data_IF_825379052872
#
_entry.id   IF_825379052872
#
_cell.length_a   1.000
_cell.length_b   1.000
_cell.length_c   1.000
_cell.angle_alpha   90.00
_cell.angle_beta   90.00
_cell.angle_gamma   90.00
#
_symmetry.space_group_name_H-M   'P 1'
#
loop_
_entity.id
_entity.type
_entity.pdbx_description
1 polymer ?
#
# COMPACT_ATOMS: atom_id res chain seq x y z
N UNK A 1 1.26 6.34 -35.50
CA UNK A 1 -0.08 6.43 -34.20
C UNK A 1 0.55 4.70 -33.92
N UNK A 2 0.65 3.87 -33.96
CA UNK A 2 1.07 2.45 -33.58
C UNK A 2 1.59 2.43 -32.24
N UNK A 3 2.44 2.83 -31.18
CA UNK A 3 3.03 2.77 -30.09
C UNK A 3 2.57 2.68 -29.15
N UNK A 4 1.48 3.70 -28.86
CA UNK A 4 0.74 3.86 -27.13
C UNK A 4 -0.58 2.73 -27.32
N UNK A 5 -1.32 2.79 -28.43
CA UNK A 5 -2.32 1.27 -28.46
C UNK A 5 -1.66 -0.14 -27.96
N UNK A 6 -0.69 -0.12 -28.49
CA UNK A 6 0.32 -1.31 -28.83
C UNK A 6 0.71 -1.62 -27.05
N UNK A 7 0.92 -0.62 -26.16
CA UNK A 7 1.02 -0.80 -25.35
C UNK A 7 -0.46 -0.68 -24.37
N UNK A 8 -1.17 -0.67 -24.62
CA UNK A 8 -2.39 -1.28 -23.78
C UNK A 8 -2.74 -2.55 -23.98
N UNK A 9 -2.40 -3.11 -25.64
CA UNK A 9 -2.72 -4.66 -26.34
C UNK A 9 -2.30 -5.26 -25.74
N UNK A 10 -0.77 -5.36 -25.61
CA UNK A 10 0.00 -6.49 -25.72
C UNK A 10 0.76 -6.35 -24.03
N UNK A 11 0.95 -8.05 -23.70
CA UNK A 11 1.85 -8.22 -22.42
C UNK A 11 2.27 -7.58 -21.44
N UNK A 12 2.09 -6.26 -21.60
CA UNK A 12 1.97 -5.68 -20.21
C UNK A 12 1.20 -5.29 -19.43
N UNK A 13 -0.32 -5.90 -19.70
CA UNK A 13 -1.40 -6.26 -19.12
C UNK A 13 -0.96 -7.24 -17.83
N UNK A 14 0.25 -8.19 -17.98
CA UNK A 14 -0.13 -9.03 -17.17
C UNK A 14 1.06 -8.64 -15.87
N UNK A 15 1.11 -7.35 -15.93
CA UNK A 15 2.25 -6.78 -15.26
C UNK A 15 1.28 -5.47 -14.64
N UNK A 16 0.17 -5.76 -14.98
CA UNK A 16 -0.42 -4.39 -14.27
C UNK A 16 -0.55 -4.90 -12.52
N UNK A 17 -0.17 -4.10 -11.61
CA UNK A 17 0.42 -4.51 -10.28
C UNK A 17 0.49 -3.10 -9.23
N UNK A 18 0.35 -2.97 -8.18
CA UNK A 18 0.26 -2.03 -7.29
C UNK A 18 1.38 -0.90 -7.30
N UNK A 19 2.22 -1.10 -8.35
CA UNK A 19 3.32 0.09 -8.16
C UNK A 19 2.31 1.27 -8.80
N UNK A 20 1.40 1.42 -9.86
CA UNK A 20 0.51 2.14 -10.34
C UNK A 20 0.18 3.58 -9.25
N UNK A 21 0.19 2.70 -7.81
CA UNK A 21 -0.56 3.45 -7.01
C UNK A 21 0.13 4.59 -6.84
N UNK A 22 1.71 4.78 -6.70
CA UNK A 22 3.12 5.45 -7.11
C UNK A 22 2.50 6.72 -7.47
N UNK A 23 2.10 6.98 -8.15
CA UNK A 23 1.00 8.48 -8.80
C UNK A 23 0.42 8.69 -7.86
N UNK A 24 -0.50 8.31 -7.19
CA UNK A 24 -1.41 8.92 -5.72
C UNK A 24 -0.49 8.83 -4.96
N UNK A 25 0.25 8.02 -4.35
CA UNK A 25 1.46 8.23 -3.32
C UNK A 25 1.94 9.48 -3.47
N UNK A 26 2.73 9.50 -4.78
CA UNK A 26 3.24 10.89 -5.30
C UNK A 26 2.67 12.05 -4.89
N UNK A 27 1.48 12.20 -5.57
CA UNK A 27 1.13 13.14 -5.72
C UNK A 27 0.43 13.72 -4.32
N UNK A 28 0.04 13.00 -2.92
CA UNK A 28 -0.43 13.12 -1.85
C UNK A 28 0.88 13.04 -1.32
N UNK A 29 2.04 12.54 -1.51
CA UNK A 29 3.23 13.63 -0.41
C UNK A 29 3.60 14.70 -0.79
N UNK A 30 3.64 15.21 -2.25
CA UNK A 30 3.80 16.65 -2.15
C UNK A 30 3.03 18.27 -1.37
N UNK A 31 1.35 17.11 -1.74
CA UNK A 31 0.95 18.06 -0.71
C UNK A 31 0.80 18.40 0.66
N UNK A 32 1.64 16.95 1.39
CA UNK A 32 1.85 16.99 2.37
C UNK A 32 3.10 17.42 2.78
N UNK A 33 3.88 17.35 2.31
CA UNK A 33 5.64 18.13 2.19
C UNK A 33 5.26 19.80 1.70
N UNK A 34 4.75 20.04 1.03
CA UNK A 34 4.44 21.26 0.74
C UNK A 34 4.04 22.31 1.70
N UNK A 35 2.69 21.62 2.35
CA UNK A 35 2.60 21.91 4.21
C UNK A 35 3.36 22.32 4.99
N UNK A 36 4.10 21.17 5.33
CA UNK A 36 5.25 20.83 6.54
C UNK A 36 5.92 22.16 5.79
N UNK A 37 6.57 22.39 4.53
CA UNK A 37 7.38 23.32 4.06
C UNK A 37 7.15 24.70 3.97
N UNK A 38 5.75 25.39 3.33
CA UNK A 38 5.64 26.63 3.61
C UNK A 38 4.27 26.91 4.42
N UNK A 39 4.15 26.16 4.70
CA UNK A 39 2.85 26.32 5.71
C UNK A 39 1.11 26.29 5.32
N UNK A 40 0.59 27.11 5.53
CA UNK A 40 -0.56 27.63 5.01
C UNK A 40 -1.09 28.95 4.25
N UNK A 41 -0.07 29.16 3.62
CA UNK A 41 -0.39 30.17 2.22
C UNK A 41 -1.88 29.74 1.79
N UNK A 42 -1.86 31.53 1.01
CA UNK A 42 -3.07 31.48 0.22
C UNK A 42 -3.01 30.35 -1.08
N UNK A 43 -1.92 30.31 -1.43
CA UNK A 43 -1.58 29.70 -2.66
C UNK A 43 -1.64 27.74 -2.36
N UNK A 44 -0.80 27.65 -1.00
CA UNK A 44 -1.54 26.05 -0.64
C UNK A 44 -2.73 25.82 -0.42
N UNK A 45 -3.37 26.82 0.16
CA UNK A 45 -5.43 26.73 0.45
C UNK A 45 -5.88 26.25 -0.69
N UNK A 46 -5.49 26.89 -1.87
CA UNK A 46 -5.92 26.91 -3.04
C UNK A 46 -5.43 25.95 -4.22
N UNK A 47 -4.36 25.20 -3.74
CA UNK A 47 -3.80 24.24 -4.66
C UNK A 47 -4.17 23.10 -4.25
N UNK A 48 -3.81 22.36 -2.91
CA UNK A 48 -3.83 21.30 -2.48
C UNK A 48 -5.60 20.34 -2.26
N UNK A 49 -6.31 21.24 -2.66
CA UNK A 49 -7.88 20.39 -2.64
C UNK A 49 -7.43 20.11 -4.02
N UNK A 50 -7.04 20.27 -5.59
CA UNK A 50 -6.81 19.89 -6.53
C UNK A 50 -6.07 19.08 -6.67
N UNK A 51 -4.71 19.00 -5.68
CA UNK A 51 -4.03 17.47 -5.87
C UNK A 51 -4.87 16.97 -5.21
N UNK A 52 -4.89 16.97 -4.05
CA UNK A 52 -5.55 15.64 -3.51
C UNK A 52 -6.65 14.99 -4.45
N UNK A 53 -7.50 15.66 -4.84
CA UNK A 53 -8.16 15.02 -6.03
C UNK A 53 -7.95 14.53 -7.48
N UNK A 54 -6.52 15.24 -8.17
CA UNK A 54 -5.57 14.56 -8.97
C UNK A 54 -5.24 13.41 -8.46
N UNK A 55 -4.88 12.86 -6.99
CA UNK A 55 -4.53 11.74 -6.92
C UNK A 55 -5.41 10.94 -6.57
N UNK A 56 -6.55 11.24 -5.82
CA UNK A 56 -7.79 10.41 -6.02
C UNK A 56 -8.46 9.95 -7.28
N UNK A 57 -7.93 10.68 -8.52
CA UNK A 57 -8.50 10.29 -10.08
C UNK A 57 -7.44 9.13 -10.70
N UNK A 58 -5.73 9.29 -10.12
CA UNK A 58 -4.80 8.59 -10.06
C UNK A 58 -4.86 6.85 -9.19
N UNK A 59 -5.71 7.33 -8.67
CA UNK A 59 -6.10 5.86 -7.71
C UNK A 59 -7.08 5.18 -8.30
N UNK A 60 -8.21 5.93 -8.43
CA UNK A 60 -9.64 4.59 -8.95
C UNK A 60 -9.18 4.64 -10.36
N UNK A 61 -8.41 5.30 -11.51
CA UNK A 61 -7.48 4.46 -12.27
C UNK A 61 -7.16 3.40 -12.09
N UNK A 62 -5.95 2.96 -11.11
CA UNK A 62 -5.16 2.35 -11.07
C UNK A 62 -5.62 1.09 -10.45
N UNK A 63 -6.84 1.45 -9.51
CA UNK A 63 -7.14 0.66 -9.06
C UNK A 63 -8.45 -0.19 -9.81
N UNK A 64 -9.05 0.93 -10.70
CA UNK A 64 -9.83 -0.29 -11.94
C UNK A 64 -8.81 -0.93 -12.95
N UNK A 65 -7.55 -0.52 -13.42
CA UNK A 65 -6.70 -1.70 -13.95
C UNK A 65 -6.22 -2.80 -13.28
N UNK A 66 -5.91 -2.69 -12.55
CA UNK A 66 -5.90 -3.76 -11.03
C UNK A 66 -6.94 -4.92 -11.10
N UNK A 67 -8.40 -3.93 -10.88
CA UNK A 67 -9.18 -5.30 -10.89
C UNK A 67 -9.87 -5.96 -12.12
N UNK A 68 -9.69 -5.10 -13.47
CA UNK A 68 -9.95 -5.68 -14.74
C UNK A 68 -9.31 -6.94 -15.31
N UNK A 69 -7.48 -6.62 -14.56
CA UNK A 69 -6.62 -7.68 -14.63
C UNK A 69 -6.90 -9.01 -14.19
N UNK A 70 -7.33 -8.91 -12.85
CA UNK A 70 -7.86 -9.97 -11.92
C UNK A 70 -9.32 -10.96 -12.31
N UNK A 71 -10.02 -10.15 -12.79
CA UNK A 71 -11.67 -10.23 -13.49
C UNK A 71 -11.37 -11.17 -14.38
N UNK A 72 -10.64 -10.40 -15.58
CA UNK A 72 -10.45 -11.34 -17.15
C UNK A 72 -9.32 -12.61 -16.96
N UNK A 73 -8.27 -12.62 -15.88
CA UNK A 73 -7.45 -14.04 -16.00
C UNK A 73 -8.16 -15.04 -15.36
N UNK A 74 -9.22 -14.53 -15.01
CA UNK A 74 -10.19 -16.09 -13.93
C UNK A 74 -10.38 -17.35 -14.07
N UNK A 75 -9.84 -18.05 -15.19
CA UNK A 75 -9.72 -19.19 -15.46
C UNK A 75 -8.51 -19.99 -14.50
N UNK A 76 -7.35 -19.36 -13.94
CA UNK A 76 -5.64 -20.00 -13.67
C UNK A 76 -4.83 -19.45 -12.82
N UNK A 77 -5.88 -18.15 -12.29
CA UNK A 77 -5.13 -17.31 -11.22
C UNK A 77 -4.70 -18.23 -9.67
N UNK A 78 -3.41 -18.21 -9.75
CA UNK A 78 -2.26 -19.29 -8.55
C UNK A 78 -2.11 -18.36 -7.82
N UNK A 79 -2.38 -18.33 -6.49
CA UNK A 79 -2.44 -16.94 -5.30
C UNK A 79 -0.49 -16.98 -5.14
N UNK A 80 -0.24 -17.50 -5.36
CA UNK A 80 1.48 -17.40 -5.22
C UNK A 80 2.37 -16.76 -6.03
N UNK A 81 1.84 -17.07 -7.24
CA UNK A 81 2.45 -16.73 -8.40
C UNK A 81 1.91 -15.16 -9.35
N UNK A 82 0.45 -15.22 -8.93
CA UNK A 82 -0.36 -14.09 -9.59
C UNK A 82 -0.47 -12.61 -9.32
N UNK A 83 -0.39 -13.46 -7.34
CA UNK A 83 -0.33 -11.62 -6.27
C UNK A 83 0.75 -11.44 -6.48
N UNK A 84 0.85 -10.16 -6.54
CA UNK A 84 2.41 -9.00 -6.40
C UNK A 84 1.90 -8.48 -4.93
N UNK A 85 2.97 -8.49 -4.19
CA UNK A 85 3.51 -7.83 -3.02
C UNK A 85 3.08 -6.01 -2.99
N UNK A 86 3.21 -5.88 -4.13
CA UNK A 86 2.85 -4.32 -4.06
C UNK A 86 1.37 -4.21 -4.34
N UNK A 87 0.43 -4.63 -4.16
CA UNK A 87 -0.97 -5.54 -4.54
C UNK A 87 -1.54 -4.11 -2.90
N UNK A 88 -0.34 -4.41 -1.75
CA UNK A 88 -0.73 -4.08 -0.63
C UNK A 88 -1.08 -2.72 -0.61
N UNK A 89 -0.15 -1.80 -1.75
CA UNK A 89 -0.10 0.19 -1.99
C UNK A 89 -1.31 0.52 -2.02
N UNK A 90 -2.51 -0.64 -2.50
CA UNK A 90 -4.13 -0.06 -2.46
C UNK A 90 -4.36 0.71 -1.30
N UNK A 91 -4.35 0.15 -0.24
CA UNK A 91 -4.83 0.45 0.89
C UNK A 91 -4.02 1.70 1.18
N UNK A 92 -2.47 1.42 1.36
CA UNK A 92 -1.62 2.58 1.51
C UNK A 92 -1.77 3.70 0.64
N UNK A 93 -2.58 3.83 -0.38
CA UNK A 93 -2.65 4.91 -1.61
C UNK A 93 -3.52 6.19 -0.83
N UNK A 94 -4.68 5.07 -0.86
CA UNK A 94 -6.11 5.92 0.11
C UNK A 94 -5.69 6.56 1.47
N UNK A 95 -4.38 5.62 1.97
CA UNK A 95 -4.07 5.68 3.96
C UNK A 95 -3.69 7.42 3.44
N UNK A 96 -2.43 7.54 2.24
CA UNK A 96 -1.57 8.66 2.44
C UNK A 96 -2.43 9.93 1.95
N UNK A 97 -4.08 9.68 0.98
CA UNK A 97 -4.59 10.57 0.62
C UNK A 97 -5.88 11.23 1.96
N UNK A 98 -5.66 10.12 2.67
CA UNK A 98 -6.45 10.51 4.27
C UNK A 98 -5.42 11.13 4.93
N UNK A 99 -4.58 11.06 5.07
CA UNK A 99 -3.36 11.81 5.71
C UNK A 99 -3.18 13.12 5.18
N UNK A 100 -3.23 13.00 3.55
CA UNK A 100 -3.16 14.56 3.32
C UNK A 100 -4.36 15.24 3.52
N UNK A 101 -5.58 14.56 3.23
CA UNK A 101 -6.84 15.18 3.37
C UNK A 101 -6.60 15.75 4.86
N UNK A 102 -6.20 14.78 6.08
CA UNK A 102 -6.21 15.35 7.53
C UNK A 102 -5.18 16.61 7.80
N UNK A 103 -3.96 16.53 7.31
CA UNK A 103 -3.19 17.36 7.73
C UNK A 103 -3.50 18.91 6.54
N UNK A 104 -3.76 18.56 5.93
CA UNK A 104 -3.76 19.81 5.23
C UNK A 104 -4.87 20.95 5.56
N UNK A 105 -6.36 20.25 6.45
CA UNK A 105 -7.57 20.54 6.83
C UNK A 105 -8.60 21.67 5.76
N UNK A 106 -7.99 20.96 4.31
CA UNK A 106 -9.22 21.39 3.11
C UNK A 106 -10.04 20.31 2.65
N UNK A 107 -10.34 19.12 3.13
CA UNK A 107 -11.24 17.96 2.95
C UNK A 107 -12.36 18.15 4.01
N UNK A 108 -13.72 18.03 4.11
CA UNK A 108 -14.62 17.97 4.84
C UNK A 108 -14.50 16.56 6.05
N UNK A 109 -14.54 16.78 7.25
CA UNK A 109 -14.48 15.45 8.37
C UNK A 109 -15.18 14.03 7.74
N UNK A 110 -16.48 14.35 7.24
CA UNK A 110 -17.06 13.24 6.65
C UNK A 110 -16.90 12.55 5.66
N UNK A 111 -15.97 13.23 4.26
CA UNK A 111 -15.25 12.84 3.42
C UNK A 111 -14.16 12.32 4.03
N UNK A 112 -13.24 12.81 4.66
CA UNK A 112 -12.23 12.03 5.04
C UNK A 112 -12.76 10.85 6.06
N UNK A 113 -13.77 10.66 6.76
CA UNK A 113 -14.17 9.46 7.37
C UNK A 113 -14.24 8.13 6.08
N UNK A 114 -14.84 8.68 5.24
CA UNK A 114 -15.20 7.54 4.43
C UNK A 114 -13.99 6.99 3.47
N UNK A 115 -13.01 8.07 3.26
CA UNK A 115 -11.30 7.65 2.92
C UNK A 115 -11.09 6.45 3.68
N UNK A 116 -10.91 6.98 5.19
CA UNK A 116 -10.45 6.13 6.29
C UNK A 116 -10.99 4.42 6.09
N UNK A 117 -12.85 5.15 6.14
CA UNK A 117 -13.75 3.73 6.49
C UNK A 117 -13.05 2.49 4.79
N UNK A 118 -12.69 3.57 3.48
CA UNK A 118 -12.61 2.42 2.65
C UNK A 118 -11.03 1.94 2.73
N UNK A 119 -10.21 2.97 3.35
CA UNK A 119 -8.71 2.71 3.36
C UNK A 119 -8.76 1.53 4.40
N UNK A 120 -9.18 1.47 5.56
CA UNK A 120 -9.69 -0.04 6.55
C UNK A 120 -10.05 -1.15 5.62
N UNK A 121 -11.35 -1.23 5.07
CA UNK A 121 -11.61 -2.18 4.04
C UNK A 121 -10.95 -2.79 3.60
N UNK A 122 -10.05 -1.91 2.55
CA UNK A 122 -9.00 -2.66 1.58
C UNK A 122 -7.92 -3.35 2.49
N UNK A 123 -7.47 -2.53 3.61
CA UNK A 123 -6.49 -3.23 4.79
C UNK A 123 -6.57 -4.36 5.16
N UNK A 124 -8.09 -5.12 5.29
CA UNK A 124 -8.57 -6.06 5.72
C UNK A 124 -8.28 -7.11 4.40
N UNK A 125 -9.16 -6.62 3.54
CA UNK A 125 -9.33 -7.35 2.27
C UNK A 125 -8.07 -8.11 1.76
N UNK A 126 -6.79 -6.76 2.16
CA UNK A 126 -5.48 -7.30 1.50
C UNK A 126 -4.54 -8.31 2.48
N UNK A 127 -5.16 -7.93 3.35
CA UNK A 127 -4.28 -8.67 4.35
C UNK A 127 -4.70 -10.17 4.06
N UNK A 128 -5.88 -10.15 4.67
CA UNK A 128 -6.41 -11.25 4.38
C UNK A 128 -5.89 -11.89 3.16
N UNK A 129 -5.94 -11.65 2.03
CA UNK A 129 -5.01 -12.68 0.52
C UNK A 129 -3.88 -12.85 1.19
N UNK A 130 -2.83 -11.61 1.44
CA UNK A 130 -1.74 -12.03 1.93
C UNK A 130 -1.45 -12.89 2.94
N UNK A 131 -2.26 -13.38 3.87
CA UNK A 131 -1.92 -14.09 4.76
C UNK A 131 -2.82 -15.53 4.59
N UNK A 132 -3.37 -15.78 3.39
CA UNK A 132 -3.83 -16.98 2.72
C UNK A 132 -2.36 -17.27 1.81
N UNK A 133 -1.91 -16.17 1.14
CA UNK A 133 -0.68 -16.70 0.13
C UNK A 133 0.41 -16.82 1.09
N UNK A 134 0.63 -16.59 2.34
CA UNK A 134 1.33 -17.18 3.20
C UNK A 134 1.59 -18.37 3.81
N UNK A 135 0.38 -18.53 3.70
CA UNK A 135 0.00 -20.37 4.46
C UNK A 135 0.16 -21.14 3.12
N UNK A 136 -0.15 -20.49 1.91
CA UNK A 136 0.23 -21.48 1.01
C UNK A 136 1.60 -21.76 0.14
N UNK A 137 2.71 -20.40 0.34
CA UNK A 137 3.90 -20.99 0.46
C UNK A 137 4.58 -21.58 1.21
N UNK A 138 4.11 -21.40 2.35
CA UNK A 138 4.94 -22.41 3.70
C UNK A 138 4.77 -24.04 3.50
N UNK A 139 3.00 -23.89 3.15
CA UNK A 139 3.10 -25.32 2.54
C UNK A 139 3.87 -25.62 1.57
N UNK A 140 3.85 -24.93 0.42
CA UNK A 140 4.45 -25.27 -0.91
C UNK A 140 6.50 -25.12 -0.96
N UNK A 141 6.86 -24.46 0.00
CA UNK A 141 8.23 -23.93 0.48
C UNK A 141 8.92 -24.42 1.45
N UNK A 142 8.39 -25.00 2.38
CA UNK A 142 8.39 -24.43 3.62
C UNK A 142 8.68 -23.00 4.05
N UNK A 143 8.59 -22.72 6.05
CA UNK A 143 9.08 -21.44 6.24
C UNK A 143 10.15 -20.78 5.90
N UNK A 144 11.31 -21.46 5.65
CA UNK A 144 12.87 -20.50 5.21
C UNK A 144 12.37 -19.90 3.96
N UNK A 145 12.12 -20.79 2.67
CA UNK A 145 11.93 -20.76 1.53
C UNK A 145 10.84 -19.64 0.99
N UNK A 146 9.49 -19.92 1.84
CA UNK A 146 8.18 -19.71 1.41
C UNK A 146 7.78 -17.99 2.21
N UNK A 147 8.77 -17.82 3.06
CA UNK A 147 8.28 -16.41 3.79
C UNK A 147 9.35 -15.41 3.79
N UNK A 148 11.07 -16.06 4.34
CA UNK A 148 12.13 -15.50 4.81
C UNK A 148 12.93 -15.24 3.44
N UNK A 149 12.64 -15.09 2.43
CA UNK A 149 13.62 -14.86 1.05
C UNK A 149 13.28 -13.04 0.80
N UNK A 150 14.05 -12.31 0.60
CA UNK A 150 14.20 -11.08 0.58
C UNK A 150 13.83 -10.82 -1.14
N UNK A 151 12.32 -9.60 -0.86
CA UNK A 151 12.31 -9.06 -1.91
C UNK A 151 12.21 -7.38 -1.90
N UNK A 152 12.85 -6.45 -2.67
CA UNK A 152 12.31 -4.85 -2.36
C UNK A 152 10.86 -4.72 -2.00
N UNK A 153 10.14 -5.43 -2.91
CA UNK A 153 8.52 -4.64 -2.60
C UNK A 153 7.95 -5.09 -1.71
N UNK A 154 8.90 -5.91 -0.77
CA UNK A 154 8.33 -6.33 0.51
C UNK A 154 8.08 -5.23 1.63
N UNK A 155 9.03 -4.34 1.62
CA UNK A 155 9.27 -3.07 2.03
C UNK A 155 8.10 -1.94 1.49
N UNK A 156 6.94 -2.44 0.57
CA UNK A 156 5.84 -1.59 0.23
C UNK A 156 4.53 -1.67 1.39
N UNK A 157 4.77 -2.95 1.92
CA UNK A 157 3.96 -3.13 3.21
C UNK A 157 4.07 -2.49 4.48
N UNK A 158 5.53 -2.11 4.65
CA UNK A 158 6.05 -1.71 5.99
C UNK A 158 5.65 0.03 5.50
N UNK A 159 5.36 0.54 4.34
CA UNK A 159 4.78 1.72 4.11
C UNK A 159 3.56 1.63 4.04
N UNK A 160 3.01 0.90 3.68
CA UNK A 160 1.23 0.87 3.62
C UNK A 160 0.72 1.14 5.15
N UNK A 161 1.05 0.29 6.13
CA UNK A 161 0.90 -0.05 7.52
C UNK A 161 1.42 1.47 8.09
N UNK A 162 2.82 2.13 7.59
CA UNK A 162 2.93 3.22 8.32
C UNK A 162 1.97 4.51 7.69
N UNK A 163 1.13 4.41 6.31
CA UNK A 163 0.79 5.62 6.45
C UNK A 163 -0.96 5.53 6.76
N UNK A 164 -1.30 4.16 6.88
CA UNK A 164 -2.50 3.82 7.85
C UNK A 164 -2.53 4.03 9.06
N UNK A 165 -1.09 3.83 9.79
CA UNK A 165 -1.37 4.36 10.98
C UNK A 165 -1.21 6.18 11.61
N UNK A 166 -0.14 6.65 10.36
CA UNK A 166 0.38 8.09 10.58
C UNK A 166 -1.65 8.98 9.85
N UNK A 167 -2.13 8.24 8.81
CA UNK A 167 -3.73 9.13 8.83
C UNK A 167 -4.57 8.48 9.70
N UNK A 168 -4.31 7.20 10.43
CA UNK A 168 -5.53 7.20 11.69
C UNK A 168 -5.27 7.66 12.74
N UNK A 169 -3.83 8.51 13.33
CA UNK A 169 -3.30 9.15 14.66
C UNK A 169 -3.78 10.30 14.03
N UNK A 170 -3.83 11.12 13.15
CA UNK A 170 -4.30 12.44 12.68
C UNK A 170 -5.58 12.55 12.34
N UNK A 171 -6.73 11.60 11.70
CA UNK A 171 -7.85 11.64 11.67
C UNK A 171 -8.42 11.85 13.27
N UNK A 172 -8.92 13.22 13.50
CA UNK A 172 -10.18 13.33 14.48
C UNK A 172 -11.67 12.70 14.16
N UNK A 173 -11.70 11.61 14.76
CA UNK A 173 -12.90 10.86 14.09
C UNK A 173 -14.22 11.20 15.34
N UNK A 174 -14.14 12.62 16.01
CA UNK A 174 -15.01 13.03 17.41
C UNK A 174 -15.55 14.11 16.12
N UNK A 175 -14.77 14.84 15.19
CA UNK A 175 -15.80 15.65 14.39
C UNK A 175 -16.60 15.45 13.21
N UNK A 176 -16.53 13.70 12.98
CA UNK A 176 -17.24 12.97 12.10
C UNK A 176 -18.40 12.89 12.62
N UNK A 177 -18.03 11.84 13.57
CA UNK A 177 -18.82 10.67 14.37
C UNK A 177 -18.74 10.31 15.54
N UNK A 178 -19.94 10.92 16.47
CA UNK A 178 -19.82 10.52 18.13
C UNK A 178 -20.21 8.74 18.29
N UNK A 179 -19.83 8.09 17.84
CA UNK A 179 -19.84 6.42 17.44
C UNK A 179 -18.84 6.08 18.72
N UNK A 180 -19.12 5.46 20.07
CA UNK A 180 -18.16 5.12 20.94
C UNK A 180 -17.12 3.75 20.55
N UNK A 181 -18.05 3.18 19.49
CA UNK A 181 -17.58 2.01 19.21
C UNK A 181 -16.63 1.89 18.18
N UNK A 182 -16.58 2.73 16.86
CA UNK A 182 -15.59 3.58 16.02
C UNK A 182 -14.28 4.30 16.74
N UNK A 183 -14.02 5.22 18.10
CA UNK A 183 -13.49 5.52 18.82
C UNK A 183 -12.73 4.49 19.56
N UNK A 184 -13.14 3.59 20.32
CA UNK A 184 -12.81 2.58 20.54
C UNK A 184 -11.51 1.66 19.63
N UNK A 185 -12.47 0.98 18.38
CA UNK A 185 -12.14 0.42 17.40
C UNK A 185 -10.21 1.45 16.87
N UNK A 186 -10.53 2.68 16.91
CA UNK A 186 -9.92 3.83 16.21
C UNK A 186 -8.58 3.49 17.17
N UNK A 187 -8.57 3.82 18.49
CA UNK A 187 -7.87 3.24 19.89
C UNK A 187 -6.77 2.13 19.70
N UNK A 188 -7.71 1.23 19.92
CA UNK A 188 -6.66 -0.34 19.82
C UNK A 188 -6.38 -0.63 18.29
N UNK A 189 -6.93 0.41 17.17
CA UNK A 189 -6.31 -0.06 16.09
C UNK A 189 -5.00 0.34 16.08
N UNK A 190 -4.66 1.53 16.92
CA UNK A 190 -3.49 2.73 16.67
C UNK A 190 -2.52 1.76 17.67
N UNK A 191 -2.89 1.49 19.00
CA UNK A 191 -2.21 0.97 19.73
C UNK A 191 -1.39 -0.46 19.43
N UNK A 192 -2.01 -1.33 17.98
CA UNK A 192 -1.68 -2.56 17.98
C UNK A 192 -0.65 -1.89 16.26
N UNK A 193 -1.11 -1.25 16.05
CA UNK A 193 -0.49 -0.98 14.41
C UNK A 193 1.04 -0.78 14.18
N UNK A 194 1.24 0.48 15.68
CA UNK A 194 2.77 0.68 15.80
C UNK A 194 3.81 -0.27 15.97
N UNK A 195 3.10 -1.47 16.63
CA UNK A 195 4.02 -2.41 17.45
C UNK A 195 4.00 -3.48 16.10
N UNK A 196 2.84 -3.72 14.76
CA UNK A 196 3.18 -4.18 13.46
C UNK A 196 4.35 -3.82 12.60
N UNK A 197 4.13 -2.07 12.37
CA UNK A 197 5.19 -1.62 12.01
C UNK A 197 6.65 -1.77 12.25
N UNK A 198 6.75 -1.82 13.42
CA UNK A 198 8.35 -1.65 13.98
C UNK A 198 8.42 -3.38 13.55
N UNK A 199 7.70 -4.18 14.24
CA UNK A 199 8.10 -5.69 13.87
C UNK A 199 8.28 -6.08 12.34
N UNK A 200 7.49 -5.54 11.38
CA UNK A 200 7.62 -5.57 9.95
C UNK A 200 8.88 -5.17 9.74
N UNK A 201 9.51 -3.94 10.15
CA UNK A 201 10.40 -3.10 10.08
C UNK A 201 11.77 -4.21 10.17
N UNK A 202 11.18 -4.70 11.26
CA UNK A 202 12.89 -5.65 12.10
C UNK A 202 12.94 -6.88 11.46
N UNK A 203 12.00 -7.41 10.91
CA UNK A 203 12.17 -8.59 10.03
C UNK A 203 12.54 -8.41 8.88
N UNK A 204 12.08 -7.33 8.61
CA UNK A 204 12.56 -7.28 6.83
C UNK A 204 14.22 -6.72 6.68
N UNK A 205 14.69 -6.01 7.63
CA UNK A 205 15.92 -6.06 7.96
C UNK A 205 16.97 -7.32 8.49
N UNK A 206 15.89 -8.05 8.68
CA UNK A 206 16.75 -9.57 9.21
C UNK A 206 16.96 -10.09 8.25
N UNK A 207 15.68 -10.15 7.38
CA UNK A 207 15.54 -10.81 6.15
C UNK A 207 16.88 -10.49 4.91
N UNK A 208 17.17 -8.91 4.52
CA UNK A 208 17.82 -8.19 4.24
C UNK A 208 18.86 -8.59 4.09
N UNK A 209 19.96 -8.84 6.02
CA UNK A 209 21.15 -9.17 5.81
C UNK A 209 21.54 -10.41 6.14
N UNK A 210 20.14 -11.15 6.23
CA UNK A 210 20.49 -12.89 6.40
C UNK A 210 21.02 -13.09 4.60
N UNK A 211 19.73 -12.38 3.89
CA UNK A 211 20.56 -12.83 2.34
C UNK A 211 21.37 -12.53 1.92
N UNK A 212 22.49 -11.31 2.20
CA UNK A 212 23.37 -10.04 1.93
C UNK A 212 24.28 -11.01 2.63
N UNK A 213 24.45 -11.75 3.53
CA UNK A 213 25.55 -12.45 4.21
C UNK A 213 25.59 -13.56 4.37
N UNK A 214 24.70 -14.67 3.87
CA UNK A 214 24.68 -15.49 3.17
C UNK A 214 26.13 -15.90 2.52
N UNK A 215 26.42 -17.33 2.61
CA UNK A 215 28.09 -17.82 1.53
C UNK A 215 27.46 -17.87 0.77
N UNK A 216 27.85 -17.36 -0.81
CA UNK A 216 27.55 -17.71 -1.77
C UNK A 216 27.92 -18.78 -2.20
N UNK A 217 26.35 -19.83 -3.10
CA UNK A 217 26.29 -21.25 -3.22
C UNK A 217 27.26 -21.83 -3.38
N UNK A 218 28.65 -22.81 -3.14
CA UNK A 218 29.58 -23.54 -3.34
C UNK A 218 29.12 -24.10 -4.67
N UNK A 219 29.67 -23.19 -5.53
CA UNK A 219 29.66 -24.14 -7.29
C UNK A 219 30.09 -25.50 -7.14
N UNK A 220 29.57 -26.60 -6.65
CA UNK A 220 30.14 -27.62 -7.25
C UNK A 220 30.95 -28.03 -8.26
N UNK A 221 32.52 -27.47 -8.16
CA UNK A 221 32.94 -27.69 -9.78
C UNK A 221 32.81 -29.55 -9.91
N UNK A 222 32.10 -29.31 -11.26
CA UNK A 222 31.70 -30.55 -12.04
C UNK A 222 32.94 -31.62 -12.26
N UNK A 223 33.65 -32.11 -10.99
CA UNK A 223 34.64 -33.23 -11.61
C UNK A 223 34.51 -33.59 -12.83
N UNK A 224 35.28 -33.71 -13.43
CA UNK A 224 35.95 -34.01 -15.06
C UNK A 224 35.49 -35.21 -15.36
#
# INVERSE_FOLDING_TARGET
>A
MGSFVQFFLDESRQKVHGVLFLSTVSTQSLVIVWKAAFGDSSLYRLVAPWAILLGVAFYFVSFFLIMRRYWRDGGDFDLDRDWFNTNCITHGAMSITGLASTVCGVVPPMLTLAIWLWAISWFFLIEAVEFARAVKRISLYGLAQGLLVYDPTQWSRNFTFGMLYAFTRNFDLSQSVANPFLLAFRQVFLDSLAWVVLVFLLVEIYVFFRDRLAPAPVVAEAGN
#
